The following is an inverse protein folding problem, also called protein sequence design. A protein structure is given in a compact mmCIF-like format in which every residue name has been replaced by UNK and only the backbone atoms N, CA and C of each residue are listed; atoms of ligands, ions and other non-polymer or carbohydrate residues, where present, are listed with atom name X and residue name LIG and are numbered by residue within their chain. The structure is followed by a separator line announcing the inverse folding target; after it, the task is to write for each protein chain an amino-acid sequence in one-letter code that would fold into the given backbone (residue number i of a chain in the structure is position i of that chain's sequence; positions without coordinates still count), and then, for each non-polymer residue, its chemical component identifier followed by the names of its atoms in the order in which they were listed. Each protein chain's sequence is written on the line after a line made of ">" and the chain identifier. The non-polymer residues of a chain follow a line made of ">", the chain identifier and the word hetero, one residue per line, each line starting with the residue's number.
data_IF_713821195124
#
_entry.id   IF_713821195124
#
_cell.length_a   1.000
_cell.length_b   1.000
_cell.length_c   1.000
_cell.angle_alpha   90.00
_cell.angle_beta   90.00
_cell.angle_gamma   90.00
#
_symmetry.space_group_name_H-M   'P 1'
#
loop_
_entity.id
_entity.type
_entity.pdbx_description
1 polymer ?
#
# COMPACT_ATOMS: atom_id res chain seq x y z
N UNK A 1 21.86 -36.87 -30.23
CA UNK A 1 21.80 -35.50 -30.38
C UNK A 1 20.76 -34.58 -30.38
N UNK A 2 19.71 -34.97 -31.00
CA UNK A 2 18.27 -34.44 -31.14
C UNK A 2 17.50 -34.60 -29.99
N UNK A 3 17.41 -36.13 -29.22
CA UNK A 3 16.67 -36.13 -27.94
C UNK A 3 17.16 -35.28 -26.67
N UNK A 4 18.60 -34.75 -27.06
CA UNK A 4 18.87 -33.67 -25.73
C UNK A 4 18.54 -32.21 -26.19
N UNK A 5 18.37 -32.19 -27.18
CA UNK A 5 17.71 -31.05 -27.59
C UNK A 5 16.22 -30.98 -27.55
N UNK A 6 15.34 -31.58 -27.86
CA UNK A 6 14.07 -31.82 -27.28
C UNK A 6 13.56 -31.96 -26.22
N UNK A 7 14.60 -32.54 -25.18
CA UNK A 7 14.46 -32.72 -24.13
C UNK A 7 14.82 -30.95 -22.88
N UNK A 8 15.66 -30.51 -23.42
CA UNK A 8 16.20 -29.04 -23.41
C UNK A 8 14.95 -27.89 -24.01
N UNK A 9 14.34 -28.29 -24.91
CA UNK A 9 13.60 -27.25 -25.10
C UNK A 9 11.77 -27.92 -24.89
N UNK A 10 11.53 -28.97 -24.35
CA UNK A 10 10.61 -29.55 -23.28
C UNK A 10 10.55 -28.75 -21.66
N UNK A 11 11.74 -29.04 -21.61
CA UNK A 11 12.14 -27.97 -20.28
C UNK A 11 12.06 -26.47 -20.05
N UNK A 12 11.86 -25.94 -21.27
CA UNK A 12 12.35 -24.64 -21.13
C UNK A 12 10.63 -24.22 -21.25
N UNK A 13 10.24 -24.76 -22.34
CA UNK A 13 8.28 -24.65 -22.68
C UNK A 13 7.59 -24.81 -20.87
N UNK A 14 8.25 -25.50 -20.36
CA UNK A 14 7.39 -26.06 -18.82
C UNK A 14 7.94 -25.28 -18.17
N UNK A 15 9.07 -24.76 -17.66
CA UNK A 15 9.79 -23.49 -16.90
C UNK A 15 8.75 -22.11 -17.32
N UNK A 16 8.46 -21.52 -18.74
CA UNK A 16 7.95 -20.78 -18.96
C UNK A 16 6.48 -20.82 -18.94
N UNK A 17 5.80 -22.08 -19.18
CA UNK A 17 4.46 -21.88 -18.67
C UNK A 17 4.36 -21.60 -17.12
N UNK A 18 5.34 -22.06 -16.38
CA UNK A 18 5.57 -21.87 -14.75
C UNK A 18 5.56 -20.35 -14.47
N UNK A 19 6.63 -19.61 -15.22
CA UNK A 19 6.09 -18.29 -14.90
C UNK A 19 5.12 -17.21 -14.88
N UNK A 20 4.20 -18.00 -16.50
CA UNK A 20 3.29 -17.41 -16.69
C UNK A 20 1.98 -17.31 -15.71
N UNK A 21 2.38 -18.83 -15.46
CA UNK A 21 0.99 -18.85 -14.58
C UNK A 21 1.43 -18.41 -13.05
N UNK A 22 2.52 -18.59 -12.57
CA UNK A 22 2.71 -17.54 -11.20
C UNK A 22 2.62 -15.85 -11.56
N UNK A 23 2.55 -15.33 -12.45
CA UNK A 23 2.39 -13.85 -12.15
C UNK A 23 1.34 -13.69 -12.97
N UNK A 24 0.69 -14.53 -13.92
CA UNK A 24 -1.19 -14.69 -13.84
C UNK A 24 -1.74 -14.54 -12.65
N UNK A 25 -1.01 -15.49 -11.63
CA UNK A 25 -1.66 -15.79 -10.35
C UNK A 25 -1.12 -14.13 -9.53
N UNK A 26 -0.78 -13.55 -9.51
CA UNK A 26 0.13 -12.01 -9.26
C UNK A 26 -0.80 -11.20 -9.26
N UNK A 27 -1.18 -10.83 -10.52
CA UNK A 27 -2.20 -10.34 -11.30
C UNK A 27 -3.59 -10.42 -10.88
N UNK A 28 -3.99 -11.64 -10.56
CA UNK A 28 -5.53 -11.72 -10.15
C UNK A 28 -5.61 -11.81 -8.52
N UNK A 29 -3.90 -11.70 -7.63
CA UNK A 29 -4.33 -11.36 -6.02
C UNK A 29 -4.23 -9.97 -6.12
N UNK A 30 -3.60 -8.99 -6.88
CA UNK A 30 -4.24 -8.05 -7.25
C UNK A 30 -5.32 -7.35 -7.13
N UNK A 31 -6.32 -7.99 -8.23
CA UNK A 31 -7.37 -7.64 -8.44
C UNK A 31 -8.30 -8.12 -7.51
N UNK A 32 -8.35 -8.91 -6.66
CA UNK A 32 -8.99 -9.52 -5.76
C UNK A 32 -8.63 -8.58 -4.07
N UNK A 33 -7.69 -8.28 -4.10
CA UNK A 33 -7.38 -6.86 -3.17
C UNK A 33 -7.73 -5.67 -3.54
N UNK A 34 -8.10 -5.12 -4.69
CA UNK A 34 -8.95 -4.07 -4.90
C UNK A 34 -10.21 -4.61 -4.83
N UNK A 35 -10.73 -5.67 -5.36
CA UNK A 35 -11.99 -5.89 -5.00
C UNK A 35 -12.47 -5.47 -3.53
N UNK A 36 -11.71 -6.37 -2.65
CA UNK A 36 -11.77 -6.66 -1.05
C UNK A 36 -11.83 -4.73 -0.73
N UNK A 37 -11.04 -3.96 -1.04
CA UNK A 37 -11.03 -2.67 -1.03
C UNK A 37 -11.99 -1.63 -1.41
N UNK A 38 -12.82 -2.01 -2.77
CA UNK A 38 -14.64 -1.52 -2.75
C UNK A 38 -15.21 -1.78 -1.74
N UNK A 39 -15.31 -2.85 -1.33
CA UNK A 39 -16.15 -3.73 -0.33
C UNK A 39 -15.84 -3.02 0.88
N UNK A 40 -14.95 -2.77 1.44
CA UNK A 40 -14.38 -2.03 2.61
C UNK A 40 -15.02 -0.67 2.76
N UNK A 41 -14.89 -0.24 2.04
CA UNK A 41 -15.30 1.62 1.28
C UNK A 41 -16.96 1.52 1.65
N UNK A 42 -17.12 0.35 0.88
CA UNK A 42 -18.87 0.45 0.51
C UNK A 42 -19.34 -0.09 2.18
N UNK A 43 -18.82 -0.81 2.55
CA UNK A 43 -19.53 -1.40 4.46
C UNK A 43 -18.79 -0.06 5.06
N UNK A 44 -18.20 0.48 5.04
CA UNK A 44 -17.95 2.26 6.16
C UNK A 44 -18.68 3.21 6.01
N UNK A 45 -19.28 3.23 4.45
CA UNK A 45 -20.00 4.28 4.11
C UNK A 45 -20.98 3.94 4.70
N UNK A 46 -21.73 2.74 4.45
CA UNK A 46 -23.00 2.49 5.19
C UNK A 46 -23.27 2.03 6.42
N UNK A 47 -22.29 1.97 7.49
CA UNK A 47 -22.15 1.74 8.54
C UNK A 47 -22.43 3.53 8.92
N UNK A 48 -21.77 4.63 8.36
CA UNK A 48 -21.89 5.57 8.82
C UNK A 48 -23.21 6.31 8.65
N UNK A 49 -23.37 5.90 7.26
CA UNK A 49 -25.27 6.25 6.90
C UNK A 49 -26.22 5.97 8.05
N UNK A 50 -26.05 4.44 8.56
CA UNK A 50 -27.11 3.69 9.24
C UNK A 50 -26.96 4.63 10.62
N UNK A 51 -25.44 5.34 11.08
CA UNK A 51 -25.42 5.33 12.71
C UNK A 51 -26.32 6.83 12.45
N UNK A 52 -25.47 7.52 11.38
CA UNK A 52 -25.81 8.80 11.33
C UNK A 52 -27.59 8.81 11.19
N UNK A 53 -28.50 8.24 10.34
CA UNK A 53 -29.92 8.04 10.81
C UNK A 53 -30.79 7.57 11.65
N UNK A 54 -29.92 6.87 12.68
CA UNK A 54 -30.49 6.45 14.07
C UNK A 54 -30.57 7.61 14.68
N UNK A 55 -29.41 8.82 14.54
CA UNK A 55 -29.50 10.11 15.59
C UNK A 55 -30.08 10.80 15.15
N UNK A 56 -30.69 11.11 13.52
CA UNK A 56 -31.13 11.81 13.05
C UNK A 56 -32.95 11.42 13.62
N UNK A 57 -33.40 10.16 13.54
CA UNK A 57 -34.34 9.25 14.15
C UNK A 57 -34.64 10.41 15.41
N UNK A 58 -33.71 9.70 16.38
CA UNK A 58 -34.15 9.85 17.63
C UNK A 58 -33.78 11.62 18.20
N UNK A 59 -33.13 12.46 17.14
CA UNK A 59 -33.38 13.88 17.03
C UNK A 59 -34.76 14.45 16.74
N UNK A 60 -35.38 13.89 16.11
CA UNK A 60 -36.52 14.08 15.06
C UNK A 60 -37.37 13.88 16.66
N UNK A 61 -37.56 12.56 17.35
CA UNK A 61 -38.62 12.48 18.14
C UNK A 61 -38.34 13.46 19.49
N UNK A 62 -37.28 13.70 19.83
CA UNK A 62 -36.79 14.37 21.07
C UNK A 62 -37.18 15.77 20.67
N UNK A 63 -37.47 16.28 19.51
CA UNK A 63 -37.58 17.86 18.98
C UNK A 63 -38.90 17.88 18.63
N UNK A 64 -39.98 16.81 18.54
CA UNK A 64 -41.26 16.78 18.76
C UNK A 64 -41.76 16.40 20.30
N UNK A 65 -41.09 16.50 21.10
CA UNK A 65 -41.68 15.99 22.99
C UNK A 65 -41.30 18.11 23.24
N UNK A 66 -40.11 18.41 22.71
CA UNK A 66 -39.77 19.67 23.16
C UNK A 66 -40.83 20.40 22.45
N UNK A 67 -41.23 20.59 21.35
CA UNK A 67 -42.37 21.18 21.02
C UNK A 67 -43.33 21.24 21.43
N UNK A 68 -44.24 20.19 22.20
CA UNK A 68 -45.60 19.77 23.13
C UNK A 68 -45.04 20.06 23.77
N UNK A 69 -44.18 20.20 24.84
CA UNK A 69 -44.00 21.03 26.52
C UNK A 69 -43.74 22.37 26.01
N UNK A 70 -43.06 22.92 24.86
CA UNK A 70 -43.60 24.29 24.82
C UNK A 70 -45.14 24.86 24.21
N UNK A 71 -45.59 24.04 23.70
CA UNK A 71 -46.94 24.44 23.31
C UNK A 71 -48.13 24.19 24.25
N UNK A 72 -47.58 22.80 25.03
CA UNK A 72 -48.60 22.68 26.47
C UNK A 72 -48.34 22.68 28.12
N UNK A 73 -47.22 23.56 28.14
CA UNK A 73 -46.12 23.88 29.03
C UNK A 73 -46.61 24.91 29.99
N UNK A 74 -48.34 24.79 30.00
CA UNK A 74 -48.87 25.83 30.53
C UNK A 74 -49.04 26.37 32.09
N UNK A 75 -47.95 27.48 32.79
CA UNK A 75 -48.24 27.34 33.72
C UNK A 75 -49.82 27.91 34.99
N UNK A 76 -50.67 27.00 35.35
CA UNK A 76 -51.89 27.38 36.05
C UNK A 76 -51.93 28.13 36.93
N UNK A 77 -50.80 28.91 37.62
CA UNK A 77 -50.52 29.69 38.60
C UNK A 77 -49.96 30.82 38.68
N UNK A 78 -50.61 32.02 39.31
CA UNK A 78 -49.65 33.35 40.00
C UNK A 78 -48.42 33.28 40.21
N UNK A 79 -47.58 32.70 38.83
CA UNK A 79 -46.31 32.75 38.99
C UNK A 79 -45.27 34.11 38.46
N UNK A 80 -44.19 34.36 39.15
CA UNK A 80 -43.61 35.67 38.92
C UNK A 80 -42.88 35.30 37.36
N UNK A 81 -43.45 37.15 36.43
CA UNK A 81 -43.02 36.82 35.34
C UNK A 81 -41.72 36.11 34.71
N UNK A 82 -40.37 36.65 35.89
CA UNK A 82 -39.19 36.33 35.26
C UNK A 82 -38.83 34.71 35.05
N UNK A 83 -39.78 33.70 36.10
CA UNK A 83 -39.54 32.81 36.16
C UNK A 83 -40.07 31.73 34.50
N UNK A 84 -41.43 32.78 34.48
CA UNK A 84 -41.79 31.96 32.97
C UNK A 84 -41.02 32.33 31.58
N UNK A 85 -39.90 33.62 31.83
CA UNK A 85 -38.77 33.65 30.87
C UNK A 85 -37.95 33.17 30.68
N UNK A 86 -37.23 32.75 32.13
CA UNK A 86 -35.91 31.62 32.10
C UNK A 86 -36.47 30.26 31.90
N UNK A 87 -38.37 29.87 31.98
CA UNK A 87 -38.42 28.82 31.45
C UNK A 87 -38.79 28.35 29.93
N UNK A 88 -39.16 29.55 29.16
CA UNK A 88 -39.58 29.43 28.01
C UNK A 88 -38.13 29.67 26.91
N UNK A 89 -37.12 30.11 27.94
CA UNK A 89 -35.32 30.41 27.67
C UNK A 89 -35.02 29.07 27.62
N UNK A 90 -34.91 28.23 28.74
CA UNK A 90 -34.44 27.03 28.33
C UNK A 90 -35.20 25.90 27.28
N UNK A 91 -36.43 25.81 27.00
CA UNK A 91 -37.14 24.94 25.78
C UNK A 91 -36.62 25.53 25.01
N UNK A 92 -36.36 26.70 24.34
CA UNK A 92 -35.87 27.52 23.10
C UNK A 92 -34.35 27.08 22.97
N UNK A 93 -33.75 27.33 24.01
CA UNK A 93 -32.23 26.49 23.79
C UNK A 93 -32.26 25.08 23.42
N UNK A 94 -32.81 24.34 24.84
CA UNK A 94 -33.33 22.80 23.91
C UNK A 94 -33.46 22.43 22.57
N UNK A 95 -34.30 23.82 22.18
CA UNK A 95 -34.88 23.28 20.85
C UNK A 95 -33.68 23.43 19.70
N UNK A 96 -33.33 24.28 19.93
CA UNK A 96 -31.94 25.02 19.12
C UNK A 96 -31.26 24.17 19.02
N UNK A 97 -30.39 23.36 20.27
CA UNK A 97 -29.76 22.05 20.13
C UNK A 97 -29.92 20.52 19.65
N UNK A 98 -31.22 20.68 20.17
CA UNK A 98 -31.70 19.69 19.39
C UNK A 98 -31.62 19.47 17.35
N UNK A 99 -32.40 20.85 17.11
CA UNK A 99 -32.48 21.37 15.86
C UNK A 99 -30.88 21.29 15.46
N UNK A 100 -30.03 21.54 15.99
CA UNK A 100 -28.41 21.60 15.22
C UNK A 100 -28.23 20.58 15.45
N UNK A 101 -28.54 19.12 16.46
CA UNK A 101 -28.17 18.11 15.97
C UNK A 101 -28.73 17.37 14.93
N UNK A 102 -30.12 17.67 14.41
CA UNK A 102 -30.91 16.90 13.87
C UNK A 102 -30.20 17.05 12.09
N UNK A 103 -29.69 18.64 11.79
CA UNK A 103 -29.32 19.31 11.39
C UNK A 103 -27.64 18.79 10.46
N UNK A 104 -27.17 18.15 11.76
CA UNK A 104 -25.41 17.89 11.75
C UNK A 104 -25.56 16.41 11.00
N UNK A 105 -26.49 15.49 11.74
CA UNK A 105 -27.14 14.35 11.42
C UNK A 105 -26.84 14.17 9.77
N UNK A 106 -28.07 14.71 9.19
CA UNK A 106 -28.29 14.58 8.17
C UNK A 106 -27.28 15.12 7.20
N UNK A 107 -26.01 16.44 7.57
CA UNK A 107 -25.42 16.70 6.82
C UNK A 107 -24.21 16.14 6.75
N UNK A 108 -23.90 15.62 7.63
CA UNK A 108 -23.00 14.12 7.74
C UNK A 108 -23.11 12.53 6.80
N UNK A 109 -24.40 12.50 7.38
CA UNK A 109 -25.17 11.34 6.16
C UNK A 109 -25.19 11.73 4.65
N UNK A 110 -25.07 13.11 3.58
CA UNK A 110 -24.78 12.97 2.81
C UNK A 110 -23.61 13.28 2.60
N UNK A 111 -22.36 13.66 3.36
CA UNK A 111 -21.26 14.21 3.22
C UNK A 111 -20.78 12.51 2.67
N UNK A 112 -20.93 11.99 3.69
CA UNK A 112 -20.57 10.32 3.72
C UNK A 112 -20.64 9.55 2.36
N UNK A 113 -22.20 9.45 1.67
CA UNK A 113 -22.46 9.44 0.73
C UNK A 113 -21.46 9.55 -0.37
N UNK A 114 -21.15 11.25 -0.36
CA UNK A 114 -20.64 12.09 -1.33
C UNK A 114 -18.91 11.31 -1.32
N UNK A 115 -18.42 11.22 -0.37
CA UNK A 115 -16.74 10.75 0.03
C UNK A 115 -17.04 9.17 -0.17
N UNK A 116 -18.23 8.71 -0.19
CA UNK A 116 -17.60 7.22 -0.84
C UNK A 116 -17.57 7.12 -1.97
N UNK A 117 -18.39 7.36 -2.84
CA UNK A 117 -18.55 7.82 -4.08
C UNK A 117 -16.86 8.30 -5.19
N UNK A 118 -16.70 9.58 -4.21
CA UNK A 118 -15.08 10.07 -4.67
C UNK A 118 -13.87 8.80 -3.88
N UNK A 119 -14.21 8.23 -2.79
CA UNK A 119 -12.91 7.02 -2.85
C UNK A 119 -13.09 5.86 -4.40
N UNK A 120 -13.87 6.00 -4.64
CA UNK A 120 -14.45 4.53 -5.66
C UNK A 120 -14.06 4.97 -6.71
N UNK A 121 -13.87 6.69 -6.91
CA UNK A 121 -13.52 6.81 -8.43
C UNK A 121 -12.46 7.16 -8.69
N UNK A 122 -11.66 8.17 -7.30
CA UNK A 122 -10.24 8.73 -7.69
C UNK A 122 -9.23 7.84 -7.26
N UNK A 123 -9.30 6.73 -6.14
CA UNK A 123 -8.74 6.08 -5.70
C UNK A 123 -8.57 4.63 -5.93
N UNK A 124 -9.65 3.91 -5.75
CA UNK A 124 -9.55 2.50 -5.84
C UNK A 124 -9.48 2.49 -7.75
N UNK A 125 -8.29 3.01 -8.39
CA UNK A 125 -8.28 2.38 -9.46
C UNK A 125 -7.63 0.95 -10.25
N UNK A 126 -8.03 0.29 -11.14
CA UNK A 126 -7.68 -1.13 -11.17
C UNK A 126 -6.28 -0.78 -11.78
N UNK A 127 -4.83 -1.47 -11.60
CA UNK A 127 -4.29 -1.44 -11.90
C UNK A 127 -3.85 -2.53 -13.29
N UNK A 128 -4.07 -1.68 -14.19
CA UNK A 128 -3.84 -1.97 -15.33
C UNK A 128 -2.04 -2.45 -15.60
N UNK A 129 -2.14 -3.88 -16.22
CA UNK A 129 -0.34 -3.91 -16.03
C UNK A 129 -0.16 -2.73 -17.62
N UNK A 130 1.54 -2.64 -17.74
CA UNK A 130 1.98 -2.00 -18.11
C UNK A 130 2.07 -2.68 -19.58
N UNK A 131 1.76 -2.41 -20.65
CA UNK A 131 2.67 -2.76 -22.13
C UNK A 131 4.06 -3.79 -22.00
N UNK A 132 5.14 -2.80 -21.00
CA UNK A 132 6.32 -3.45 -20.91
C UNK A 132 5.68 -4.98 -19.98
N UNK A 133 4.89 -4.79 -19.15
CA UNK A 133 4.44 -6.37 -18.34
C UNK A 133 4.23 -7.06 -18.95
N UNK A 134 3.56 -6.79 -20.03
CA UNK A 134 2.63 -7.78 -20.94
C UNK A 134 3.52 -8.11 -21.98
N UNK A 135 4.60 -7.45 -22.61
CA UNK A 135 5.14 -8.14 -23.83
C UNK A 135 6.48 -9.44 -23.00
N UNK A 136 7.00 -8.57 -21.76
CA UNK A 136 7.22 -9.96 -20.64
C UNK A 136 7.29 -10.87 -20.81
N UNK A 137 5.54 -10.77 -20.30
CA UNK A 137 4.92 -12.59 -20.33
C UNK A 137 4.59 -12.92 -21.55
N UNK A 138 4.69 -12.00 -22.49
CA UNK A 138 4.72 -12.77 -24.03
C UNK A 138 5.94 -13.58 -24.37
N UNK A 139 6.13 -14.87 -23.77
CA UNK A 139 7.23 -15.85 -23.99
C UNK A 139 7.20 -15.54 -25.25
N UNK A 140 8.85 -15.18 -26.21
CA UNK A 140 8.91 -15.29 -27.62
C UNK A 140 9.59 -16.72 -27.43
N UNK A 141 9.65 -17.03 -28.65
CA UNK A 141 10.27 -18.79 -29.03
C UNK A 141 11.77 -17.93 -29.93
N UNK A 142 11.84 -17.10 -29.92
CA UNK A 142 13.15 -16.35 -29.97
C UNK A 142 14.14 -15.76 -29.13
N UNK A 143 13.32 -15.80 -28.11
CA UNK A 143 14.12 -15.66 -26.51
C UNK A 143 14.85 -17.26 -26.21
N UNK A 144 14.61 -18.34 -26.04
CA UNK A 144 14.95 -19.76 -26.62
C UNK A 144 16.32 -19.73 -27.08
N UNK A 145 16.30 -19.08 -28.86
CA UNK A 145 17.35 -19.08 -29.25
C UNK A 145 18.19 -18.67 -29.03
N UNK A 146 17.81 -17.09 -28.29
CA UNK A 146 18.65 -16.10 -27.56
C UNK A 146 19.90 -16.54 -26.87
N UNK A 147 19.42 -17.48 -26.10
CA UNK A 147 20.21 -17.81 -24.81
C UNK A 147 21.18 -19.01 -24.86
N UNK A 148 21.77 -18.79 -26.11
CA UNK A 148 23.13 -19.69 -26.91
C UNK A 148 23.33 -20.99 -26.66
N UNK A 149 24.31 -21.48 -26.87
CA UNK A 149 24.46 -22.79 -27.03
C UNK A 149 24.82 -23.34 -25.49
N UNK A 150 25.37 -22.70 -24.70
CA UNK A 150 25.90 -22.79 -23.49
C UNK A 150 24.73 -22.90 -22.27
N UNK A 151 23.38 -22.03 -22.52
CA UNK A 151 22.69 -21.87 -21.97
C UNK A 151 21.05 -22.94 -22.45
N UNK A 152 21.52 -23.28 -24.07
CA UNK A 152 20.36 -24.24 -24.67
C UNK A 152 20.35 -25.41 -23.81
N UNK A 153 22.03 -25.85 -23.51
CA UNK A 153 22.51 -27.33 -22.63
C UNK A 153 21.94 -27.22 -21.92
N UNK A 154 21.51 -27.82 -21.11
CA UNK A 154 21.33 -27.96 -19.40
C UNK A 154 21.10 -29.75 -18.86
N UNK A 155 22.40 -30.04 -18.43
CA UNK A 155 22.53 -31.31 -17.63
C UNK A 155 21.83 -31.36 -16.71
N UNK A 156 20.86 -32.02 -16.42
CA UNK A 156 20.49 -33.02 -14.84
C UNK A 156 21.48 -33.30 -13.62
N UNK A 157 21.89 -32.86 -12.59
CA UNK A 157 22.90 -32.56 -11.66
C UNK A 157 24.32 -31.90 -12.16
N UNK A 158 24.34 -31.59 -12.85
CA UNK A 158 25.82 -30.13 -13.25
C UNK A 158 25.27 -29.44 -12.43
N UNK A 159 25.97 -28.55 -11.15
CA UNK A 159 25.74 -27.34 -10.39
C UNK A 159 26.38 -25.87 -11.10
N UNK A 160 25.38 -25.77 -11.96
CA UNK A 160 24.99 -24.40 -12.33
C UNK A 160 24.34 -23.90 -11.64
N UNK A 161 24.12 -23.02 -11.04
CA UNK A 161 23.26 -22.56 -9.99
C UNK A 161 21.84 -22.45 -11.02
N UNK A 162 20.89 -22.67 -10.39
CA UNK A 162 19.68 -22.57 -11.82
C UNK A 162 19.75 -20.98 -11.35
N UNK A 163 19.09 -20.22 -12.34
CA UNK A 163 18.65 -18.74 -12.78
C UNK A 163 17.52 -18.40 -12.05
N UNK A 164 16.51 -19.78 -11.28
CA UNK A 164 15.48 -18.94 -10.62
C UNK A 164 16.17 -18.47 -9.20
N UNK A 165 17.10 -18.93 -8.38
CA UNK A 165 17.62 -18.63 -7.35
C UNK A 165 18.15 -17.30 -7.38
N UNK A 166 18.97 -16.59 -8.78
CA UNK A 166 19.33 -15.48 -8.85
C UNK A 166 18.23 -14.54 -9.28
N UNK A 167 17.37 -14.83 -9.76
CA UNK A 167 16.48 -13.80 -9.80
C UNK A 167 15.74 -13.81 -8.90
N UNK A 168 15.68 -14.76 -7.71
CA UNK A 168 14.63 -14.67 -6.80
C UNK A 168 15.23 -13.79 -5.71
N UNK A 169 17.26 -13.96 -5.78
CA UNK A 169 17.66 -12.69 -5.23
C UNK A 169 17.38 -11.45 -5.28
N UNK A 170 17.45 -11.26 -6.71
CA UNK A 170 17.38 -10.23 -7.46
C UNK A 170 15.66 -9.45 -6.93
N UNK A 171 14.58 -10.34 -6.91
CA UNK A 171 13.38 -9.64 -6.89
C UNK A 171 13.09 -9.11 -4.84
N UNK A 172 13.81 -10.26 -3.90
CA UNK A 172 13.90 -9.71 -3.14
C UNK A 172 15.02 -8.67 -2.80
N UNK A 173 15.93 -8.03 -3.07
CA UNK A 173 16.55 -7.10 -3.26
C UNK A 173 15.60 -5.46 -3.50
N UNK A 174 15.01 -5.86 -4.39
CA UNK A 174 14.18 -4.78 -5.04
C UNK A 174 13.03 -4.84 -4.60
N UNK A 175 12.50 -5.63 -3.96
CA UNK A 175 11.21 -5.79 -2.67
C UNK A 175 11.50 -5.19 -1.79
N UNK A 176 12.65 -5.22 -0.97
CA UNK A 176 13.36 -4.59 -0.11
C UNK A 176 13.37 -2.84 -0.15
N UNK A 177 13.42 -2.17 -1.54
CA UNK A 177 14.03 -1.16 -2.12
C UNK A 177 12.33 -0.60 -2.29
N UNK A 178 11.57 -1.34 -2.61
CA UNK A 178 10.11 -0.38 -2.42
C UNK A 178 9.39 -0.24 -0.97
N UNK A 179 10.12 -1.40 -0.25
CA UNK A 179 9.54 -1.25 1.45
C UNK A 179 10.34 -0.18 2.46
N UNK A 180 11.58 0.55 1.83
CA UNK A 180 12.34 1.31 2.68
C UNK A 180 10.96 2.81 2.17
N UNK A 181 10.44 3.32 3.77
CA UNK A 181 9.74 4.36 3.33
C UNK A 181 10.66 5.45 2.77
N UNK A 182 9.70 6.52 2.59
CA UNK A 182 10.69 8.07 1.90
C UNK A 182 11.50 8.68 2.83
N UNK A 183 12.41 8.75 3.24
CA UNK A 183 13.21 10.01 4.73
C UNK A 183 14.76 9.11 4.01
N UNK A 184 14.60 7.63 4.05
CA UNK A 184 15.88 7.11 4.49
C UNK A 184 16.91 6.37 3.44
N UNK A 185 17.38 7.99 2.80
CA UNK A 185 18.35 7.79 2.17
C UNK A 185 19.96 7.45 2.89
N UNK A 186 20.83 6.07 2.98
CA UNK A 186 22.03 6.26 3.59
C UNK A 186 23.20 6.86 2.62
N UNK A 187 23.34 7.61 2.65
CA UNK A 187 24.69 8.24 2.05
C UNK A 187 25.67 7.27 1.87
N UNK A 188 25.81 6.75 1.12
CA UNK A 188 26.99 6.24 0.15
C UNK A 188 28.01 7.01 -0.54
N UNK A 189 27.99 8.21 -0.72
CA UNK A 189 28.91 9.26 -1.17
C UNK A 189 30.16 9.48 -0.26
N UNK A 190 30.51 9.01 1.09
CA UNK A 190 31.34 9.15 1.63
C UNK A 190 32.90 8.30 2.39
N UNK A 191 32.18 7.22 1.80
CA UNK A 191 33.59 5.77 1.54
C UNK A 191 35.10 5.93 1.08
N UNK A 192 34.81 7.39 0.08
CA UNK A 192 36.01 7.24 -1.30
C UNK A 192 36.54 8.81 -1.29
N UNK A 193 37.34 8.89 0.60
CA UNK A 193 38.14 10.23 0.42
C UNK A 193 39.41 10.30 1.67
N UNK A 194 40.65 9.19 1.19
CA UNK A 194 41.82 9.42 1.93
C UNK A 194 42.41 10.48 3.16
N UNK A 195 43.24 9.48 3.86
CA UNK A 195 44.49 9.89 3.61
C UNK A 195 45.12 9.17 4.43
N UNK A 196 46.25 8.99 4.22
CA UNK A 196 48.17 8.18 4.29
C UNK A 196 48.62 9.35 5.48
N UNK A 197 49.03 8.54 5.99
CA UNK A 197 50.16 8.72 7.32
C UNK A 197 51.06 7.97 7.71
N UNK A 198 51.85 7.77 8.21
CA UNK A 198 52.40 6.50 8.72
C UNK A 198 52.97 6.21 10.17
N UNK A 199 53.39 4.94 10.47
CA UNK A 199 53.86 4.57 11.87
C UNK A 199 53.54 3.32 11.81
N UNK A 200 54.68 2.63 11.84
CA UNK A 200 55.59 2.36 13.19
C UNK A 200 55.02 0.82 13.63
N UNK A 201 55.78 -0.27 13.02
CA UNK A 201 55.77 -1.71 14.22
C UNK A 201 55.87 -3.22 13.65
N UNK A 202 56.85 -3.45 13.20
CA UNK A 202 57.75 -4.58 13.46
C UNK A 202 56.93 -5.59 13.13
N UNK A 203 58.46 -6.69 12.19
CA UNK A 203 58.10 -7.69 12.54
C UNK A 203 59.02 -8.45 11.00
N UNK A 204 60.16 -8.18 10.89
CA UNK A 204 60.97 -9.61 10.66
C UNK A 204 61.51 -9.84 9.63
N UNK A 205 62.16 -10.34 8.91
CA UNK A 205 62.92 -11.60 7.82
C UNK A 205 63.03 -11.07 6.55
N UNK A 206 64.09 -11.36 5.92
CA UNK A 206 64.49 -12.20 5.04
C UNK A 206 64.97 -11.26 3.64
N UNK A 207 65.78 -10.92 3.73
CA UNK A 207 67.53 -11.00 2.69
C UNK A 207 66.86 -10.72 1.19
N UNK A 208 68.27 -9.73 0.97
CA UNK A 208 68.85 -10.15 -0.18
C UNK A 208 69.11 -8.43 -0.90
N UNK A 209 69.80 -8.09 -0.52
CA UNK A 209 71.07 -7.54 -1.39
C UNK A 209 70.82 -7.38 -2.57
N UNK A 210 71.82 -6.44 -3.27
CA UNK A 210 72.68 -5.44 -4.25
C UNK A 210 71.28 -4.19 -4.48
N UNK A 211 72.21 -2.86 -4.67
CA UNK A 211 72.74 -2.16 -5.40
C UNK A 211 73.59 -0.87 -4.96
N UNK A 212 75.11 -0.48 -4.61
CA UNK A 212 74.98 0.38 -5.38
C UNK A 212 74.89 1.91 -4.33
N UNK A 213 75.59 2.30 -4.05
CA UNK A 213 76.02 3.50 -3.38
C UNK A 213 76.60 4.67 -4.60
N UNK A 214 75.92 5.75 -4.73
CA UNK A 214 77.04 7.08 -5.52
C UNK A 214 76.29 8.32 -5.52
N UNK A 215 76.81 8.91 -4.39
CA UNK A 215 76.97 10.84 -5.01
C UNK A 215 76.39 11.29 -3.70
N UNK A 216 77.69 12.04 -2.96
CA UNK A 216 77.41 13.17 -1.94
C UNK A 216 78.26 12.71 -0.69
#
# INVERSE_FOLDING_TARGET
>A
ANELFDYNREIYKFDQEQRLEKDMARVEYQIKRFDLFREDIEDLVGLTVSKMDMYHMVGALLLAFTCTIYTEGLFRGAEPPWYTGLYYLSVCNSFIYLLLAVWLSMHASVQAQSYGARLRTRFVRLPIPSYSVINDLTAKYADFERQGAGGVFRLPFSGNNPEWMRRNALDATQGEERVRRPGEWKDKSMEGFKFGAGGAGVDEGTQASELIGRGG
#
